data_IF_806451860718
#
_entry.id   IF_806451860718
#
_cell.length_a   1.000
_cell.length_b   1.000
_cell.length_c   1.000
_cell.angle_alpha   90.00
_cell.angle_beta   90.00
_cell.angle_gamma   90.00
#
_symmetry.space_group_name_H-M   'P 1'
#
loop_
_entity.id
_entity.type
_entity.pdbx_description
1 polymer ?
#
# COMPACT_ATOMS: atom_id res chain seq x y z
N UNK A 1 -22.17 17.15 4.47
CA UNK A 1 -22.24 16.27 3.78
C UNK A 1 -21.10 15.84 2.87
N UNK A 2 -19.72 15.18 3.59
CA UNK A 2 -18.30 15.40 2.56
C UNK A 2 -19.01 14.32 1.47
N UNK A 3 -18.65 14.63 0.64
CA UNK A 3 -19.17 14.13 -1.04
C UNK A 3 -17.85 13.15 -1.12
N UNK A 4 -18.15 11.97 -1.84
CA UNK A 4 -17.25 11.09 -2.30
C UNK A 4 -16.29 11.33 -3.15
N UNK A 5 -14.81 11.28 -2.94
CA UNK A 5 -13.69 11.66 -2.96
C UNK A 5 -14.08 11.19 -4.89
N UNK A 6 -13.40 13.12 -5.93
CA UNK A 6 -13.22 12.41 -6.95
C UNK A 6 -11.66 12.73 -7.51
N UNK A 7 -11.39 12.42 -8.43
CA UNK A 7 -10.26 12.08 -9.26
C UNK A 7 -9.18 13.30 -9.02
N UNK A 8 -10.03 14.33 -9.11
CA UNK A 8 -8.55 15.66 -8.88
C UNK A 8 -8.15 15.71 -7.25
N UNK A 9 -9.15 15.38 -6.38
CA UNK A 9 -8.90 15.27 -4.85
C UNK A 9 -8.10 14.11 -4.36
N UNK A 10 -7.64 13.20 -5.73
CA UNK A 10 -7.20 11.71 -5.65
C UNK A 10 -5.69 11.98 -5.77
N UNK A 11 -5.61 12.87 -7.02
CA UNK A 11 -4.57 14.06 -7.91
C UNK A 11 -3.38 14.60 -7.08
N UNK A 12 -4.55 15.42 -5.75
CA UNK A 12 -4.06 16.41 -5.10
C UNK A 12 -3.19 15.20 -3.73
N UNK A 13 -4.14 14.69 -3.50
CA UNK A 13 -3.48 13.46 -2.25
C UNK A 13 -2.73 12.52 -2.64
N UNK A 14 -2.26 12.36 -3.87
CA UNK A 14 -1.15 11.40 -4.36
C UNK A 14 -0.23 11.26 -3.74
N UNK A 15 0.42 12.31 -3.70
CA UNK A 15 2.36 12.70 -3.49
C UNK A 15 2.12 12.79 -2.13
N UNK A 16 1.20 12.93 -0.73
CA UNK A 16 1.44 12.54 0.14
C UNK A 16 0.73 11.25 0.39
N UNK A 17 0.17 10.48 0.11
CA UNK A 17 0.09 8.81 -0.05
C UNK A 17 0.94 8.17 -0.69
N UNK A 18 1.47 8.49 -1.69
CA UNK A 18 3.20 8.08 -2.34
C UNK A 18 4.27 8.19 -0.98
N UNK A 19 4.53 9.62 -0.59
CA UNK A 19 4.99 9.50 0.68
C UNK A 19 4.84 9.00 1.73
N UNK A 20 3.66 8.14 2.26
CA UNK A 20 3.16 8.08 3.35
C UNK A 20 3.10 8.48 4.40
N UNK A 21 2.37 9.89 4.24
CA UNK A 21 2.55 10.78 5.35
C UNK A 21 0.81 11.19 5.14
N UNK A 22 0.44 10.65 4.42
CA UNK A 22 -1.30 10.96 4.16
C UNK A 22 -1.66 10.52 5.47
N UNK A 23 -2.71 11.54 5.79
CA UNK A 23 -3.98 11.27 7.17
C UNK A 23 -4.49 9.50 6.93
N UNK A 24 -4.46 9.18 8.26
CA UNK A 24 -5.63 7.87 8.09
C UNK A 24 -6.74 8.02 6.91
N UNK A 25 -7.58 8.93 7.70
CA UNK A 25 -8.81 8.73 7.08
C UNK A 25 -8.95 9.65 5.20
N UNK A 26 -8.14 9.75 4.82
CA UNK A 26 -7.90 10.22 3.56
C UNK A 26 -7.41 8.61 3.01
N UNK A 27 -6.87 8.11 3.46
CA UNK A 27 -5.94 6.82 2.80
C UNK A 27 -7.68 5.88 2.65
N UNK A 28 -8.43 5.70 3.25
CA UNK A 28 -9.61 5.03 3.46
C UNK A 28 -10.52 6.06 2.13
N UNK A 29 -11.16 6.74 1.85
CA UNK A 29 -11.34 7.64 1.28
C UNK A 29 -10.45 7.06 -0.72
N UNK A 30 -9.45 7.06 -0.51
CA UNK A 30 -8.81 7.26 -1.68
C UNK A 30 -8.69 5.73 -1.96
N UNK A 31 -8.79 4.80 -1.06
CA UNK A 31 -8.41 3.00 -1.38
C UNK A 31 -10.14 3.01 -2.50
N UNK A 32 -11.12 3.56 -1.39
CA UNK A 32 -12.73 3.68 -1.90
C UNK A 32 -12.76 3.91 -3.15
N UNK A 33 -12.47 5.03 -3.72
CA UNK A 33 -12.24 5.81 -4.99
C UNK A 33 -11.30 4.87 -6.36
N UNK A 34 -10.40 4.16 -5.49
CA UNK A 34 -9.85 3.50 -6.07
C UNK A 34 -10.20 2.06 -6.63
N UNK A 35 -10.79 1.39 -5.71
CA UNK A 35 -11.93 0.36 -6.41
C UNK A 35 -12.42 0.32 -7.27
N UNK A 36 -13.52 1.73 -7.79
CA UNK A 36 -14.48 1.79 -9.03
C UNK A 36 -13.71 2.89 -10.31
N UNK A 37 -12.45 3.13 -10.26
CA UNK A 37 -12.02 4.23 -10.79
C UNK A 37 -10.83 3.70 -11.37
N UNK A 38 -10.85 2.96 -13.36
CA UNK A 38 -9.43 2.62 -14.05
C UNK A 38 -8.53 3.71 -13.76
N UNK A 39 -9.28 4.79 -14.57
CA UNK A 39 -8.68 6.14 -14.91
C UNK A 39 -7.00 6.31 -13.44
N UNK A 40 -7.57 5.95 -12.26
CA UNK A 40 -6.98 6.70 -11.21
C UNK A 40 -6.04 5.51 -10.89
N UNK A 41 -6.61 4.24 -11.17
CA UNK A 41 -5.62 3.03 -10.90
C UNK A 41 -4.55 3.15 -11.78
N UNK A 42 -4.58 3.43 -12.87
CA UNK A 42 -3.38 3.89 -14.07
C UNK A 42 -2.62 4.63 -13.44
N UNK A 43 -2.72 6.06 -13.20
CA UNK A 43 -2.20 6.75 -12.61
C UNK A 43 -1.39 6.23 -11.38
N UNK A 44 -1.59 5.87 -10.35
CA UNK A 44 -1.15 5.21 -9.23
C UNK A 44 0.21 4.09 -9.90
N UNK A 45 -0.47 3.21 -10.46
CA UNK A 45 0.61 2.01 -10.97
C UNK A 45 1.98 2.65 -11.51
N UNK A 46 1.36 3.93 -12.93
CA UNK A 46 2.51 4.51 -13.22
C UNK A 46 3.88 5.60 -12.19
N UNK A 47 2.46 5.91 -11.54
CA UNK A 47 3.92 6.71 -10.48
C UNK A 47 4.68 5.38 -9.58
N UNK A 48 3.99 4.43 -9.22
CA UNK A 48 4.80 3.15 -8.35
C UNK A 48 6.10 2.66 -9.60
N UNK A 49 5.74 2.54 -10.95
CA UNK A 49 6.38 2.19 -11.83
C UNK A 49 7.91 3.43 -12.21
N UNK A 50 7.45 4.49 -12.25
CA UNK A 50 8.27 5.43 -11.81
C UNK A 50 9.21 5.47 -10.52
N UNK A 51 9.07 5.66 -9.77
CA UNK A 51 9.33 5.01 -8.56
C UNK A 51 10.78 3.94 -8.36
N UNK A 52 10.45 2.97 -9.16
CA UNK A 52 10.66 2.19 -9.22
C UNK A 52 12.07 1.86 -10.01
N UNK A 53 11.70 2.35 -11.72
CA UNK A 53 12.65 3.12 -12.33
C UNK A 53 14.29 3.73 -11.73
N UNK A 54 13.44 5.08 -10.82
CA UNK A 54 14.22 6.14 -10.25
C UNK A 54 14.90 5.67 -9.21
N UNK A 55 14.69 3.98 -8.49
CA UNK A 55 15.34 3.39 -7.74
C UNK A 55 16.40 2.34 -8.25
N UNK A 56 16.51 2.47 -9.32
CA UNK A 56 17.36 1.58 -10.31
C UNK A 56 16.99 -0.04 -9.88
N UNK A 57 15.55 -0.39 -8.98
CA UNK A 57 15.80 -1.40 -8.63
C UNK A 57 16.67 -2.10 -7.56
N UNK A 58 17.52 -0.72 -6.88
CA UNK A 58 18.71 -0.95 -5.80
C UNK A 58 17.60 -2.13 -4.96
N UNK A 59 18.38 -3.40 -4.48
CA UNK A 59 17.80 -3.96 -4.05
C UNK A 59 18.24 -3.40 -1.92
N UNK A 60 17.06 -2.68 -0.96
CA UNK A 60 17.67 -2.35 -0.02
C UNK A 60 17.58 -3.63 0.75
N UNK A 61 18.74 -3.87 1.40
CA UNK A 61 19.05 -5.23 1.91
C UNK A 61 18.13 -4.04 3.35
N UNK A 62 17.38 -5.37 3.81
CA UNK A 62 16.46 -4.93 5.12
C UNK A 62 17.23 -5.52 6.12
N UNK A 63 17.75 -4.60 6.95
CA UNK A 63 18.51 -5.40 8.24
C UNK A 63 18.25 -6.38 8.89
N UNK A 64 18.64 -7.39 9.56
CA UNK A 64 18.45 -9.14 9.54
C UNK A 64 17.46 -9.27 10.91
N UNK A 65 17.60 -8.15 12.02
CA UNK A 65 16.41 -7.98 13.45
C UNK A 65 14.93 -7.68 12.12
N UNK A 66 15.30 -6.85 11.43
CA UNK A 66 13.70 -6.39 10.62
C UNK A 66 12.96 -7.71 9.76
N UNK A 67 14.09 -8.46 9.23
CA UNK A 67 13.70 -9.84 8.36
C UNK A 67 13.00 -10.80 9.28
N UNK A 68 14.02 -10.75 10.49
CA UNK A 68 13.46 -12.04 12.03
C UNK A 68 12.16 -11.43 12.16
N UNK A 69 11.34 -10.43 12.39
CA UNK A 69 10.96 -9.97 13.25
C UNK A 69 9.07 -10.18 12.07
N UNK A 70 9.89 -9.72 10.80
CA UNK A 70 8.89 -9.60 9.71
C UNK A 70 8.42 -11.16 9.66
N UNK A 71 9.00 -12.11 9.30
CA UNK A 71 9.21 -13.55 9.40
C UNK A 71 8.36 -14.37 10.85
N UNK A 72 8.74 -13.74 11.43
CA UNK A 72 8.28 -13.91 13.23
C UNK A 72 6.84 -14.10 13.04
N UNK A 73 6.19 -12.58 12.70
CA UNK A 73 4.83 -12.00 12.62
C UNK A 73 4.20 -12.48 11.68
N UNK A 74 4.65 -12.90 10.48
CA UNK A 74 4.05 -13.60 9.14
C UNK A 74 3.38 -15.08 9.60
N UNK A 75 4.60 -15.72 10.21
CA UNK A 75 4.14 -17.53 10.69
C UNK A 75 3.38 -17.28 11.55
N UNK A 76 3.28 -16.58 12.66
CA UNK A 76 1.99 -16.52 13.40
C UNK A 76 0.88 -16.07 13.57
N UNK A 77 0.70 -15.14 11.81
CA UNK A 77 -0.78 -14.79 11.43
C UNK A 77 -0.92 -16.39 10.71
N UNK A 78 0.09 -16.54 9.94
CA UNK A 78 0.00 -17.65 8.95
C UNK A 78 -1.15 -19.16 9.90
N UNK A 79 -0.35 -19.49 10.90
CA UNK A 79 -1.03 -20.38 12.06
C UNK A 79 -2.16 -20.01 12.35
N UNK A 80 -2.36 -18.59 12.83
CA UNK A 80 -3.81 -18.45 13.20
C UNK A 80 -5.30 -18.36 12.13
N UNK A 81 -4.62 -17.95 10.95
CA UNK A 81 -5.80 -18.49 9.32
C UNK A 81 -5.49 -19.96 9.03
N UNK A 82 -4.38 -20.79 9.42
CA UNK A 82 -4.53 -22.12 9.08
C UNK A 82 -4.24 -22.67 9.91
N UNK A 83 -5.49 -23.28 10.95
CA UNK A 83 -4.98 -24.21 12.38
C UNK A 83 -5.28 -25.33 11.34
N UNK A 84 -3.93 -25.95 11.33
CA UNK A 84 -4.09 -27.80 11.12
C UNK A 84 -5.03 -28.02 11.73
N UNK A 85 -5.52 -28.81 10.87
CA UNK A 85 -6.59 -29.83 11.27
C UNK A 85 -5.80 -30.94 12.25
N UNK A 86 -6.55 -31.25 13.29
CA UNK A 86 -5.56 -32.49 14.89
C UNK A 86 -5.91 -33.68 13.30
N UNK A 87 -4.95 -34.54 13.65
CA UNK A 87 -4.86 -35.71 13.11
C UNK A 87 -5.86 -37.07 13.36
#
# INVERSE_FOLDING_TARGET
MKTVMNCDELLAALNEYVDGTLEPGVCAELEHHLQGCNPCQVVVDNIRKTITLYKEGQAIEIPAACRERLHAALRVRWEQLHPTRPA
#
